data_IF_188837052251
#
_entry.id   IF_188837052251
#
_cell.length_a   1.000
_cell.length_b   1.000
_cell.length_c   1.000
_cell.angle_alpha   90.00
_cell.angle_beta   90.00
_cell.angle_gamma   90.00
#
_symmetry.space_group_name_H-M   'P 1'
#
loop_
_entity.id
_entity.type
_entity.pdbx_description
1 polymer ?
#
# COMPACT_ATOMS: atom_id res chain seq x y z
N UNK A 1 8.62 33.01 21.51
CA UNK A 1 8.02 32.61 22.23
C UNK A 1 7.79 31.01 22.58
N UNK A 2 8.38 30.30 23.51
CA UNK A 2 8.07 28.83 23.22
C UNK A 2 6.52 27.93 22.95
N UNK A 3 7.36 27.16 21.98
CA UNK A 3 5.68 26.48 20.98
C UNK A 3 4.92 25.76 21.76
N UNK A 4 3.73 26.46 22.00
CA UNK A 4 2.80 25.50 22.73
C UNK A 4 2.42 24.23 22.02
N UNK A 5 2.40 23.17 23.11
CA UNK A 5 2.04 21.90 22.66
C UNK A 5 0.57 21.51 22.27
N UNK A 6 0.36 22.53 22.13
CA UNK A 6 -1.36 22.25 21.42
C UNK A 6 -1.59 22.58 19.68
N UNK A 7 -0.10 22.93 19.16
CA UNK A 7 -0.19 22.98 18.10
C UNK A 7 -0.88 21.94 16.67
N UNK A 8 -1.01 21.59 15.85
CA UNK A 8 -0.70 20.89 14.85
C UNK A 8 0.55 21.61 13.85
N UNK A 9 1.58 20.43 13.29
CA UNK A 9 2.71 20.64 12.14
C UNK A 9 2.30 20.26 11.44
N UNK A 10 3.08 20.88 10.59
CA UNK A 10 2.37 20.56 8.70
C UNK A 10 4.30 20.81 7.97
N UNK A 11 4.20 19.38 7.65
CA UNK A 11 5.71 19.34 6.59
C UNK A 11 5.22 20.01 5.12
N UNK A 12 5.87 20.79 4.62
CA UNK A 12 5.87 20.95 3.43
C UNK A 12 7.34 20.97 3.16
N UNK A 13 6.71 19.70 1.95
CA UNK A 13 7.78 19.48 0.93
C UNK A 13 7.91 20.21 -0.22
N UNK A 14 8.99 20.65 -1.25
CA UNK A 14 9.32 21.33 -1.75
C UNK A 14 10.46 21.50 -2.55
N UNK A 15 10.37 21.36 -4.06
CA UNK A 15 12.01 22.12 -4.85
C UNK A 15 12.29 23.49 -4.48
N UNK A 16 12.86 23.75 -3.69
CA UNK A 16 12.74 25.45 -3.46
C UNK A 16 13.60 26.25 -4.48
N UNK A 17 14.91 25.54 -5.12
CA UNK A 17 15.17 25.96 -6.12
C UNK A 17 14.48 26.62 -7.25
N UNK A 18 13.33 25.68 -7.40
CA UNK A 18 12.39 26.08 -8.61
C UNK A 18 10.52 26.37 -8.54
N UNK A 19 10.56 26.34 -7.02
CA UNK A 19 9.01 26.76 -6.28
C UNK A 19 9.11 27.73 -4.89
N UNK A 20 10.56 27.95 -4.81
CA UNK A 20 10.40 29.03 -3.57
C UNK A 20 8.77 29.90 -3.49
N UNK A 21 8.85 30.92 -4.85
CA UNK A 21 7.50 31.78 -4.50
C UNK A 21 6.35 31.46 -4.38
N UNK A 22 5.88 30.21 -4.85
CA UNK A 22 4.62 29.17 -4.48
C UNK A 22 4.36 28.46 -2.76
N UNK A 23 6.05 28.01 -2.70
CA UNK A 23 6.00 27.40 -1.35
C UNK A 23 5.73 28.36 -0.34
N UNK A 24 6.62 29.83 -0.35
CA UNK A 24 6.56 30.97 0.56
C UNK A 24 5.02 31.20 0.10
N UNK A 25 4.22 31.17 -0.58
CA UNK A 25 2.19 31.49 -0.94
C UNK A 25 1.82 30.40 0.10
N UNK A 26 2.06 29.14 0.04
CA UNK A 26 1.67 27.77 0.51
C UNK A 26 1.54 28.01 2.42
N UNK A 27 3.35 28.43 2.40
CA UNK A 27 3.40 28.68 3.84
C UNK A 27 2.49 29.71 4.59
N UNK A 28 2.34 31.25 4.01
CA UNK A 28 1.48 32.04 4.41
C UNK A 28 0.66 31.67 4.57
N UNK A 29 -0.26 30.95 3.81
CA UNK A 29 -1.68 30.75 3.45
C UNK A 29 -1.66 29.54 4.97
N UNK A 30 -1.12 28.53 5.48
CA UNK A 30 -0.67 27.86 6.37
C UNK A 30 -0.41 28.64 7.59
N UNK A 31 0.26 29.40 7.72
CA UNK A 31 0.43 30.76 8.77
C UNK A 31 -0.33 31.32 9.27
N UNK A 32 -1.85 31.40 8.54
CA UNK A 32 -3.15 32.60 8.45
C UNK A 32 -3.60 31.52 10.15
N UNK A 33 -3.60 30.25 10.39
CA UNK A 33 -3.63 29.51 11.20
C UNK A 33 -2.97 29.83 12.32
N UNK A 34 -3.37 30.58 13.44
CA UNK A 34 -2.46 30.67 15.04
C UNK A 34 -2.44 29.32 15.51
N UNK A 35 -2.36 28.18 15.11
CA UNK A 35 -2.54 26.46 15.71
C UNK A 35 -1.79 25.62 14.60
N UNK A 36 -1.25 26.40 13.75
CA UNK A 36 -0.43 25.19 13.08
C UNK A 36 1.18 25.83 12.75
N UNK A 37 2.22 24.88 13.25
CA UNK A 37 3.58 25.06 12.99
C UNK A 37 3.68 24.25 11.77
N UNK A 38 4.46 24.72 11.03
CA UNK A 38 5.15 24.36 9.25
C UNK A 38 6.70 24.46 9.47
N UNK A 39 7.00 22.68 9.14
CA UNK A 39 8.68 22.28 9.06
C UNK A 39 8.80 22.16 7.04
N UNK A 40 9.38 23.09 6.99
CA UNK A 40 9.71 22.99 5.31
C UNK A 40 10.92 21.73 5.20
N UNK A 41 11.05 21.59 4.19
CA UNK A 41 11.97 20.32 3.87
C UNK A 41 12.03 20.60 1.95
N UNK A 42 13.21 21.09 2.20
CA UNK A 42 13.56 21.32 1.15
C UNK A 42 14.55 19.86 0.05
N UNK A 43 13.68 20.03 -1.01
CA UNK A 43 14.25 18.99 -1.84
C UNK A 43 15.05 19.00 -3.10
N UNK A 44 14.99 20.71 -3.08
CA UNK A 44 15.35 21.42 -4.60
C UNK A 44 16.86 20.43 -4.35
N UNK A 45 17.34 21.09 -5.91
CA UNK A 45 18.38 20.48 -6.61
C UNK A 45 19.77 21.51 -6.11
N UNK A 46 19.49 22.41 -6.24
CA UNK A 46 20.08 23.60 -6.38
C UNK A 46 20.08 24.09 -4.54
N UNK A 47 21.01 24.34 -3.58
CA UNK A 47 21.00 25.34 -2.34
C UNK A 47 20.60 26.67 -2.52
N UNK A 48 19.58 26.68 -1.80
CA UNK A 48 18.97 28.03 -0.78
C UNK A 48 20.33 29.01 -1.08
N UNK A 49 19.44 30.12 -1.45
CA UNK A 49 20.05 31.45 -1.19
C UNK A 49 19.96 31.97 0.98
N UNK A 50 21.48 32.12 0.80
CA UNK A 50 21.18 32.37 2.81
C UNK A 50 20.06 33.37 2.45
N UNK A 51 19.77 34.20 1.84
CA UNK A 51 18.97 35.43 2.20
C UNK A 51 17.80 34.61 1.89
N UNK A 52 17.22 33.77 1.27
CA UNK A 52 16.08 33.08 0.86
C UNK A 52 15.73 32.18 2.39
N UNK A 53 16.62 30.86 2.64
CA UNK A 53 16.78 30.88 3.84
C UNK A 53 16.58 31.38 4.70
N UNK A 54 17.33 32.48 5.03
CA UNK A 54 16.86 33.35 6.26
C UNK A 54 15.76 33.87 6.46
N UNK A 55 14.83 34.31 5.06
CA UNK A 55 13.62 34.96 4.93
C UNK A 55 12.12 33.98 5.46
N UNK A 56 12.73 32.53 4.57
CA UNK A 56 11.65 31.90 5.49
C UNK A 56 11.79 31.29 6.85
N UNK A 57 12.91 31.43 7.46
CA UNK A 57 12.58 31.08 8.90
C UNK A 57 12.47 32.52 9.91
N UNK A 58 12.47 33.66 9.13
CA UNK A 58 12.33 35.30 10.34
C UNK A 58 10.77 34.70 10.27
N UNK A 59 9.59 33.89 9.79
CA UNK A 59 8.56 33.28 10.14
C UNK A 59 8.57 33.04 11.02
N UNK A 60 7.53 33.21 12.44
CA UNK A 60 7.35 32.61 13.75
C UNK A 60 6.98 31.23 13.75
N UNK A 61 7.48 30.25 14.09
CA UNK A 61 6.58 28.78 13.95
C UNK A 61 7.27 28.42 12.70
N UNK A 62 7.91 28.55 11.68
CA UNK A 62 8.28 27.94 10.86
C UNK A 62 10.03 27.00 11.41
N UNK A 63 9.94 26.14 10.73
CA UNK A 63 11.43 25.41 10.86
C UNK A 63 12.18 24.83 9.10
N UNK A 64 13.24 25.32 8.67
CA UNK A 64 13.65 24.68 7.54
C UNK A 64 14.42 24.00 7.68
N UNK A 65 14.46 22.83 6.96
CA UNK A 65 15.42 21.45 6.80
C UNK A 65 15.65 21.47 5.29
N UNK A 66 17.20 21.26 5.51
CA UNK A 66 17.78 21.18 3.88
C UNK A 66 18.42 19.86 4.00
N UNK A 67 19.26 18.98 3.07
CA UNK A 67 19.71 18.32 2.66
C UNK A 67 20.77 18.70 1.53
N UNK A 68 22.07 17.98 1.78
CA UNK A 68 23.03 17.80 1.19
C UNK A 68 22.94 16.41 0.48
N UNK A 69 22.87 15.66 -0.58
CA UNK A 69 23.50 14.16 -1.09
C UNK A 69 25.15 14.45 -0.94
N UNK A 70 25.70 12.97 -0.36
CA UNK A 70 26.69 12.50 -0.28
C UNK A 70 27.67 13.06 -2.14
N UNK A 71 26.74 12.80 -3.14
CA UNK A 71 27.12 13.23 -4.23
C UNK A 71 26.96 14.78 -5.01
N UNK A 72 27.70 15.45 -5.16
CA UNK A 72 27.22 17.15 -5.63
C UNK A 72 26.11 16.84 -6.54
N UNK A 73 24.85 17.40 -7.11
CA UNK A 73 24.22 17.86 -7.46
C UNK A 73 24.04 17.52 -9.10
N UNK A 74 25.37 18.29 -9.51
CA UNK A 74 26.66 18.68 -10.80
C UNK A 74 26.65 17.51 -11.24
N UNK A 75 26.85 16.43 -10.63
CA UNK A 75 27.65 14.84 -11.26
C UNK A 75 26.68 13.94 -11.03
N UNK A 76 25.09 14.48 -11.39
CA UNK A 76 24.01 13.20 -11.54
C UNK A 76 23.34 13.40 -12.61
N UNK A 77 22.97 12.32 -13.08
CA UNK A 77 21.43 12.88 -14.14
C UNK A 77 20.42 13.10 -13.33
N UNK A 78 19.24 14.16 -13.73
CA UNK A 78 18.19 14.55 -12.92
C UNK A 78 17.76 13.57 -12.68
N UNK A 79 17.20 12.60 -13.20
CA UNK A 79 16.42 11.42 -12.92
C UNK A 79 16.76 10.49 -11.61
N UNK A 80 18.89 10.25 -11.81
CA UNK A 80 19.21 9.57 -10.57
C UNK A 80 19.19 10.52 -9.21
N UNK A 81 19.41 12.01 -9.68
CA UNK A 81 19.37 12.92 -8.26
C UNK A 81 18.22 12.53 -7.49
N UNK A 82 16.59 12.81 -8.15
CA UNK A 82 15.31 12.73 -8.23
C UNK A 82 15.08 11.03 -7.25
N UNK A 83 15.52 10.03 -7.79
CA UNK A 83 15.56 8.74 -7.13
C UNK A 83 16.48 8.59 -5.50
N UNK A 84 17.69 9.53 -5.65
CA UNK A 84 18.64 9.20 -4.45
C UNK A 84 18.20 10.37 -3.25
N UNK A 85 17.44 11.61 -4.40
CA UNK A 85 17.11 12.63 -3.06
C UNK A 85 15.42 11.79 -2.21
N UNK A 86 14.40 11.21 -3.25
CA UNK A 86 13.39 10.90 -2.67
C UNK A 86 13.91 9.80 -1.72
N UNK A 87 14.76 8.63 -1.81
CA UNK A 87 14.81 7.83 -0.62
C UNK A 87 15.50 8.51 0.95
N UNK A 88 16.79 9.42 0.64
CA UNK A 88 17.46 10.48 1.27
C UNK A 88 16.08 10.86 2.02
N UNK A 89 15.53 11.37 1.85
CA UNK A 89 13.73 12.77 1.43
C UNK A 89 13.25 11.38 2.72
N UNK A 90 12.97 10.57 1.85
CA UNK A 90 12.17 8.87 3.11
C UNK A 90 12.79 9.12 4.57
N UNK A 91 14.14 8.58 4.33
CA UNK A 91 14.49 8.12 5.75
C UNK A 91 14.78 8.94 7.08
N UNK A 92 14.67 10.49 6.44
CA UNK A 92 14.70 11.80 7.07
C UNK A 92 13.05 11.81 7.52
N UNK A 93 11.95 11.90 6.88
CA UNK A 93 10.62 11.81 7.37
C UNK A 93 10.33 11.00 8.04
N UNK A 94 10.90 9.43 8.41
CA UNK A 94 10.66 8.67 8.66
C UNK A 94 11.16 8.69 10.35
N UNK A 95 12.28 9.34 10.32
CA UNK A 95 12.74 10.01 11.46
C UNK A 95 12.35 11.17 11.93
N UNK A 96 11.79 12.00 11.43
CA UNK A 96 10.67 12.77 11.85
C UNK A 96 9.27 12.30 12.76
N UNK A 97 9.08 11.47 11.55
CA UNK A 97 7.67 11.10 11.92
C UNK A 97 7.64 9.96 12.96
N UNK A 98 8.78 9.22 14.00
CA UNK A 98 9.03 8.92 14.97
C UNK A 98 9.04 9.76 16.31
N UNK A 99 9.55 11.07 16.07
CA UNK A 99 9.77 11.87 16.87
C UNK A 99 9.16 12.65 17.73
N UNK A 100 8.62 11.92 19.31
CA UNK A 100 7.54 12.65 20.10
C UNK A 100 7.71 14.11 20.13
N UNK A 101 9.05 14.67 20.56
CA UNK A 101 9.07 16.23 19.83
C UNK A 101 8.45 17.12 18.67
N UNK A 102 8.77 16.04 17.81
CA UNK A 102 8.50 16.46 16.26
C UNK A 102 7.39 15.84 15.64
N UNK A 103 6.10 15.31 16.16
CA UNK A 103 5.01 14.85 15.86
C UNK A 103 4.59 15.87 14.51
N UNK A 104 4.61 15.23 13.41
CA UNK A 104 3.99 15.60 12.27
C UNK A 104 2.51 15.07 12.56
N UNK A 105 1.60 16.29 12.04
CA UNK A 105 0.11 15.97 12.02
C UNK A 105 -0.40 15.94 10.43
N UNK A 106 -0.07 16.57 9.40
CA UNK A 106 0.07 16.50 7.91
C UNK A 106 1.40 16.95 7.19
N UNK A 107 1.53 15.78 6.06
CA UNK A 107 2.07 16.01 5.04
C UNK A 107 1.46 17.01 3.37
N UNK A 108 2.21 18.25 3.40
CA UNK A 108 1.74 18.78 1.83
C UNK A 108 2.97 18.58 0.76
N UNK A 109 3.03 18.80 -0.08
CA UNK A 109 3.96 18.79 -1.19
C UNK A 109 3.31 19.37 -2.15
N UNK A 110 4.06 20.37 -2.93
CA UNK A 110 3.89 20.43 -4.63
C UNK A 110 4.80 20.43 -5.49
N UNK A 111 4.14 20.42 -6.87
CA UNK A 111 5.00 19.96 -7.67
C UNK A 111 4.81 19.70 -9.37
N UNK A 112 5.48 19.89 -10.22
CA UNK A 112 5.69 19.32 -11.45
C UNK A 112 5.90 17.95 -11.66
N UNK A 113 5.43 16.87 -13.00
CA UNK A 113 6.12 15.53 -12.70
C UNK A 113 7.47 14.75 -11.89
N UNK A 114 8.15 15.67 -11.96
CA UNK A 114 9.60 15.05 -10.99
C UNK A 114 9.35 15.43 -9.28
N UNK A 115 8.86 16.73 -9.36
CA UNK A 115 8.82 17.19 -7.68
C UNK A 115 7.60 16.28 -7.15
N UNK A 116 6.35 15.74 -7.77
CA UNK A 116 5.50 15.00 -7.41
C UNK A 116 6.00 13.71 -6.77
N UNK A 117 6.60 12.95 -7.67
CA UNK A 117 7.44 11.78 -8.11
C UNK A 117 8.23 11.54 -6.60
N UNK A 118 8.99 12.15 -6.45
CA UNK A 118 9.87 12.23 -4.94
C UNK A 118 8.94 12.94 -3.86
N UNK A 119 8.11 13.98 -3.83
CA UNK A 119 6.87 13.99 -2.70
C UNK A 119 6.15 12.85 -2.52
N UNK A 120 5.47 11.94 -3.71
CA UNK A 120 4.42 10.92 -3.89
C UNK A 120 5.56 9.45 -3.23
N UNK A 121 6.91 9.33 -3.36
CA UNK A 121 7.83 8.23 -2.83
C UNK A 121 7.98 8.81 -1.44
N UNK A 122 8.16 9.71 -1.31
CA UNK A 122 8.00 10.12 0.54
C UNK A 122 6.80 10.17 1.29
N UNK A 123 6.24 10.70 0.85
CA UNK A 123 4.60 10.00 1.33
C UNK A 123 4.30 8.41 1.59
N UNK A 124 4.39 8.08 0.46
CA UNK A 124 3.91 6.93 0.45
C UNK A 124 4.99 5.66 1.10
N UNK A 125 6.21 5.76 1.27
CA UNK A 125 7.19 5.06 2.26
C UNK A 125 7.62 5.39 3.59
N UNK A 126 7.44 6.66 4.03
CA UNK A 126 7.88 7.46 5.18
C UNK A 126 6.58 7.43 5.91
N UNK A 127 5.58 7.93 5.59
CA UNK A 127 4.35 8.38 6.05
C UNK A 127 2.86 7.28 6.70
N UNK A 128 2.34 7.12 7.88
CA UNK A 128 1.43 5.81 7.92
C UNK A 128 0.08 6.12 6.95
N UNK A 129 -0.28 5.23 6.42
CA UNK A 129 -1.94 5.19 6.30
C UNK A 129 -2.69 5.92 7.31
N UNK A 130 -3.35 6.52 7.02
CA UNK A 130 -4.28 7.50 8.04
C UNK A 130 -3.79 8.92 8.49
N UNK A 131 -2.46 9.01 8.63
CA UNK A 131 -2.07 10.74 8.40
C UNK A 131 -2.27 11.12 7.38
N UNK A 132 -2.59 12.74 7.17
CA UNK A 132 -3.26 13.47 5.66
C UNK A 132 -1.89 13.68 5.42
N UNK A 133 -1.86 13.03 3.82
CA UNK A 133 -1.33 13.58 2.96
C UNK A 133 -1.87 13.92 1.78
N UNK A 134 -1.49 15.06 1.34
CA UNK A 134 -1.72 15.80 0.18
C UNK A 134 -0.61 16.47 -0.69
N UNK A 135 -0.82 16.10 -2.13
CA UNK A 135 -0.09 16.69 -3.02
C UNK A 135 -0.71 17.78 -4.10
N UNK A 136 -0.09 18.83 -4.26
CA UNK A 136 -0.92 19.27 -5.41
C UNK A 136 -0.12 18.85 -6.51
N UNK A 137 -0.42 18.33 -7.47
CA UNK A 137 0.45 18.31 -8.82
C UNK A 137 -0.43 18.48 -10.19
N UNK A 138 0.82 18.78 -11.52
CA UNK A 138 0.42 19.23 -12.57
C UNK A 138 0.04 17.80 -13.33
N UNK A 139 0.58 16.37 -12.71
CA UNK A 139 0.00 15.04 -12.84
C UNK A 139 -1.36 14.80 -12.50
N UNK A 140 -2.12 15.05 -11.70
CA UNK A 140 -2.79 14.37 -10.63
C UNK A 140 -4.08 14.34 -11.75
N UNK A 141 -4.11 14.72 -13.04
CA UNK A 141 -5.33 14.62 -13.85
C UNK A 141 -4.86 13.62 -15.36
N UNK A 142 -4.54 12.47 -14.69
CA UNK A 142 -3.95 11.71 -15.77
C UNK A 142 -3.50 10.33 -14.80
N UNK A 143 -2.52 9.35 -15.60
CA UNK A 143 -2.53 7.94 -14.81
C UNK A 143 -1.80 8.34 -13.25
N UNK A 144 -2.14 8.20 -12.26
CA UNK A 144 -1.48 9.04 -10.99
C UNK A 144 -1.29 7.29 -10.15
N UNK A 145 -1.86 6.09 -10.58
CA UNK A 145 -1.70 5.19 -9.92
C UNK A 145 -0.20 4.88 -9.31
N UNK A 146 1.06 5.37 -9.61
CA UNK A 146 2.59 5.43 -9.34
C UNK A 146 2.77 6.43 -8.39
N UNK A 147 1.56 7.87 -8.29
CA UNK A 147 1.51 8.78 -7.08
C UNK A 147 1.09 7.82 -5.79
N UNK A 148 0.03 7.56 -5.88
CA UNK A 148 -0.47 6.90 -4.54
C UNK A 148 -0.06 5.43 -4.59
N UNK A 149 -0.13 4.83 -4.95
CA UNK A 149 0.45 3.19 -4.98
C UNK A 149 -0.28 2.72 -3.84
N UNK A 150 0.09 2.50 -3.13
CA UNK A 150 -1.01 1.86 -1.72
C UNK A 150 -1.22 2.17 -0.43
N UNK A 151 -1.26 3.86 -0.59
CA UNK A 151 -1.34 4.67 0.35
C UNK A 151 -2.41 5.21 0.12
N UNK A 152 -2.82 6.31 1.01
CA UNK A 152 -4.12 7.41 1.46
C UNK A 152 -3.62 8.95 0.79
N UNK A 153 -2.64 8.62 -0.40
CA UNK A 153 -2.33 9.98 -0.68
C UNK A 153 -3.61 11.33 -1.61
N UNK A 154 -3.50 12.25 -1.16
CA UNK A 154 -4.73 13.09 -1.73
C UNK A 154 -4.28 13.79 -2.98
N UNK A 155 -4.59 14.03 -3.66
CA UNK A 155 -4.18 14.46 -4.99
C UNK A 155 -5.00 16.03 -5.46
N UNK A 156 -4.06 17.11 -5.34
CA UNK A 156 -4.99 18.16 -5.85
C UNK A 156 -4.88 18.73 -7.32
N UNK A 157 -5.42 18.99 -8.35
CA UNK A 157 -4.66 19.17 -9.98
C UNK A 157 -4.60 20.57 -9.43
N UNK A 158 -3.01 21.07 -10.37
CA UNK A 158 -2.69 22.62 -9.91
C UNK A 158 -3.52 23.09 -11.24
N UNK A 159 -4.28 22.38 -11.66
CA UNK A 159 -4.60 23.10 -13.53
C UNK A 159 -3.88 23.68 -13.95
N UNK A 160 -3.12 24.51 -13.74
CA UNK A 160 -1.92 24.84 -14.85
C UNK A 160 -0.59 24.75 -14.11
N UNK A 161 0.77 24.89 -14.84
CA UNK A 161 1.85 24.47 -14.63
C UNK A 161 2.55 25.32 -13.06
N UNK A 162 2.98 24.82 -12.62
CA UNK A 162 3.32 25.27 -10.91
C UNK A 162 5.14 25.99 -11.65
N UNK A 163 5.18 27.73 -11.77
CA UNK A 163 5.78 28.53 -12.75
C UNK A 163 5.16 29.53 -12.41
N UNK A 164 5.60 29.96 -10.75
CA UNK A 164 4.98 31.07 -10.30
C UNK A 164 3.72 31.78 -10.37
N UNK A 165 3.56 32.26 -9.19
CA UNK A 165 2.21 32.73 -8.66
C UNK A 165 0.96 33.68 -9.78
N UNK A 166 0.14 33.14 -10.01
CA UNK A 166 -0.80 33.73 -11.01
C UNK A 166 -2.26 33.46 -10.03
N UNK A 167 -3.08 34.28 -10.64
CA UNK A 167 -4.64 34.60 -10.02
C UNK A 167 -5.32 32.93 -9.77
N UNK A 168 -5.07 31.83 -10.60
CA UNK A 168 -5.61 30.82 -10.57
C UNK A 168 -4.98 29.51 -9.63
N UNK A 169 -3.00 29.74 -10.13
CA UNK A 169 -2.31 28.87 -9.03
C UNK A 169 -2.89 29.68 -7.45
N UNK A 170 -2.81 30.25 -7.18
CA UNK A 170 -2.72 31.58 -5.68
C UNK A 170 -4.38 30.81 -5.21
N UNK A 171 -4.84 30.20 -5.73
CA UNK A 171 -6.82 30.08 -5.64
C UNK A 171 -6.12 28.54 -5.15
N UNK A 172 -5.65 27.78 -6.11
CA UNK A 172 -5.74 26.64 -5.78
C UNK A 172 -4.50 25.95 -4.95
N UNK A 173 -3.19 26.65 -4.43
CA UNK A 173 -2.92 26.70 -3.20
C UNK A 173 -3.36 26.92 -2.61
N UNK A 174 -3.84 27.96 -1.92
CA UNK A 174 -4.82 28.58 -0.97
C UNK A 174 -5.90 27.56 -0.75
N UNK A 175 -6.55 26.66 -1.53
CA UNK A 175 -7.11 25.14 -1.24
C UNK A 175 -6.82 24.29 -0.55
N UNK A 176 -5.49 24.18 -0.97
CA UNK A 176 -4.41 22.59 -0.80
C UNK A 176 -4.01 22.91 0.68
N UNK A 177 -3.76 24.03 1.36
CA UNK A 177 -3.55 24.96 2.21
C UNK A 177 -4.10 24.74 3.39
N UNK A 178 -5.21 25.43 3.05
CA UNK A 178 -6.54 25.22 3.32
C UNK A 178 -7.44 23.79 3.98
N UNK A 179 -7.21 22.86 3.30
CA UNK A 179 -7.48 21.62 3.15
C UNK A 179 -6.36 21.08 4.15
N UNK A 180 -5.17 21.08 4.23
CA UNK A 180 -3.85 20.62 4.90
C UNK A 180 -4.19 21.11 6.17
N UNK A 181 -4.60 22.23 6.35
CA UNK A 181 -4.54 23.02 7.63
C UNK A 181 -6.01 22.15 8.56
N UNK A 182 -7.08 21.88 8.01
CA UNK A 182 -8.03 21.19 8.53
C UNK A 182 -7.84 19.49 8.77
N UNK A 183 -7.19 19.24 8.02
CA UNK A 183 -6.82 17.65 8.11
C UNK A 183 -5.77 17.47 9.22
N UNK A 184 -5.13 18.09 9.49
CA UNK A 184 -3.72 18.30 10.17
C UNK A 184 -4.19 18.49 11.96
N UNK A 185 -5.16 19.49 11.66
CA UNK A 185 -5.32 19.89 13.13
C UNK A 185 -6.81 18.62 13.57
N UNK A 186 -7.82 18.05 12.56
CA UNK A 186 -8.27 16.72 12.70
C UNK A 186 -7.68 15.58 13.57
N UNK A 187 -6.36 15.87 12.53
CA UNK A 187 -6.15 14.74 12.87
C UNK A 187 -5.08 14.44 14.32
N UNK A 188 -4.75 15.39 14.58
CA UNK A 188 -3.68 16.05 16.27
C UNK A 188 -4.37 15.69 17.44
N UNK A 189 -5.97 16.13 16.80
CA UNK A 189 -7.09 15.92 17.96
C UNK A 189 -7.59 14.88 18.25
N UNK A 190 -7.84 13.93 17.25
CA UNK A 190 -8.22 12.60 16.99
C UNK A 190 -6.60 11.71 17.99
N UNK A 191 -5.73 12.14 17.61
CA UNK A 191 -4.35 11.52 18.25
C UNK A 191 -3.71 11.87 20.01
N UNK A 192 -4.82 12.92 20.28
CA UNK A 192 -4.59 13.06 21.15
C UNK A 192 -5.08 12.29 22.82
N UNK A 193 -4.40 12.22 23.55
CA UNK A 193 -4.40 10.83 24.50
C UNK A 193 -5.69 11.58 24.98
N UNK A 194 -6.82 11.16 24.69
CA UNK A 194 -7.82 11.48 25.76
C UNK A 194 -7.48 10.96 27.27
N UNK A 195 -7.81 11.95 28.16
CA UNK A 195 -7.81 12.10 29.52
C UNK A 195 -8.28 10.65 30.29
N UNK A 196 -7.41 9.66 30.52
CA UNK A 196 -7.77 8.54 30.89
C UNK A 196 -8.73 8.33 32.15
N UNK A 197 -10.22 7.46 31.17
CA UNK A 197 -10.37 7.04 32.66
C UNK A 197 -9.98 5.44 33.58
N UNK A 198 -9.13 5.83 34.17
CA UNK A 198 -7.96 4.57 34.89
C UNK A 198 -7.06 3.97 33.95
N UNK A 199 -5.87 3.64 35.02
CA UNK A 199 -4.71 3.37 34.21
C UNK A 199 -5.17 1.87 33.38
N UNK A 200 -5.88 0.99 33.97
CA UNK A 200 -6.52 -0.55 33.35
C UNK A 200 -7.31 -0.35 31.65
N UNK A 201 -7.47 1.00 31.39
CA UNK A 201 -8.21 0.99 29.95
C UNK A 201 -7.14 1.38 28.52
N UNK A 202 -6.00 1.37 28.98
CA UNK A 202 -4.68 1.65 28.10
C UNK A 202 -4.46 0.44 26.69
N UNK A 203 -5.48 -0.84 26.86
CA UNK A 203 -5.59 -1.62 25.89
C UNK A 203 -7.22 -1.85 25.38
N UNK A 204 -7.90 -1.20 25.42
CA UNK A 204 -9.65 -0.99 25.88
C UNK A 204 -9.49 0.22 24.66
N UNK A 205 -10.35 0.32 23.80
CA UNK A 205 -11.35 1.05 22.59
C UNK A 205 -12.72 1.41 23.60
N UNK A 206 -12.45 2.61 25.01
CA UNK A 206 -13.29 2.46 25.80
C UNK A 206 -14.06 1.59 26.54
N UNK A 207 -13.09 0.83 27.14
CA UNK A 207 -13.88 -0.53 28.11
C UNK A 207 -14.13 -1.65 27.30
N UNK A 208 -13.87 -2.01 26.28
CA UNK A 208 -13.98 -2.81 25.35
C UNK A 208 -12.69 -3.25 25.04
N UNK A 209 -12.45 -4.79 25.36
CA UNK A 209 -11.09 -5.49 24.66
C UNK A 209 -10.85 -5.22 22.84
N UNK A 210 -9.78 -4.64 22.80
CA UNK A 210 -9.41 -4.40 21.66
C UNK A 210 -10.02 -5.64 20.38
N UNK A 211 -10.75 -5.71 19.18
CA UNK A 211 -10.93 -6.45 18.71
C UNK A 211 -9.91 -7.01 17.59
N UNK A 212 -9.64 -8.47 17.82
CA UNK A 212 -8.39 -8.79 17.29
C UNK A 212 -9.27 -8.20 15.49
N UNK A 213 -7.72 -8.02 14.70
CA UNK A 213 -7.74 -7.39 13.16
C UNK A 213 -7.18 -8.47 12.35
N UNK A 214 -7.93 -8.55 11.59
CA UNK A 214 -7.73 -10.08 10.48
C UNK A 214 -7.84 -9.18 8.73
N UNK A 215 -6.72 -9.05 8.30
CA UNK A 215 -6.56 -8.91 6.92
C UNK A 215 -6.98 -10.10 6.08
N UNK A 216 -7.77 -9.87 4.80
CA UNK A 216 -8.14 -10.84 3.91
C UNK A 216 -8.19 -10.44 2.41
N UNK A 217 -7.24 -11.12 2.03
CA UNK A 217 -7.52 -10.53 0.27
C UNK A 217 -9.05 -11.44 -0.70
N UNK A 218 -9.38 -10.70 -1.88
CA UNK A 218 -10.28 -11.67 -2.15
C UNK A 218 -10.66 -11.04 -3.99
N UNK A 219 -11.02 -11.53 -4.56
CA UNK A 219 -11.50 -11.29 -6.07
C UNK A 219 -12.94 -11.48 -6.35
N UNK A 220 -13.60 -11.11 -7.27
CA UNK A 220 -15.09 -11.21 -7.65
C UNK A 220 -15.09 -12.78 -7.70
N UNK A 221 -14.10 -13.54 -7.98
CA UNK A 221 -14.55 -15.19 -8.67
C UNK A 221 -13.85 -15.80 -6.93
N UNK A 222 -13.56 -15.28 -6.15
CA UNK A 222 -13.46 -16.07 -4.62
C UNK A 222 -14.39 -15.10 -3.54
N UNK A 223 -15.13 -14.13 -3.65
CA UNK A 223 -15.86 -13.50 -2.84
C UNK A 223 -16.55 -14.58 -2.11
N UNK A 224 -16.88 -15.83 -2.71
CA UNK A 224 -18.25 -17.08 -2.20
C UNK A 224 -17.62 -17.43 -0.61
N UNK A 225 -16.03 -17.58 -1.05
CA UNK A 225 -15.05 -18.00 0.21
C UNK A 225 -14.70 -16.88 1.08
N UNK A 226 -14.79 -15.79 0.14
CA UNK A 226 -13.91 -14.74 1.72
C UNK A 226 -14.71 -14.33 2.74
N UNK A 227 -16.07 -14.34 2.08
CA UNK A 227 -17.47 -13.49 2.49
C UNK A 227 -17.86 -14.77 4.38
N UNK A 228 -17.85 -15.97 3.14
CA UNK A 228 -17.99 -17.36 4.51
C UNK A 228 -16.56 -17.05 5.71
N UNK A 229 -15.54 -16.92 4.90
CA UNK A 229 -14.37 -16.62 6.51
C UNK A 229 -14.89 -15.90 6.81
N UNK A 230 -14.81 -14.91 6.27
CA UNK A 230 -15.08 -13.13 6.90
C UNK A 230 -16.50 -13.19 7.98
N UNK A 231 -17.44 -13.98 7.59
CA UNK A 231 -18.85 -13.94 8.96
C UNK A 231 -18.24 -14.79 10.06
N UNK A 232 -17.68 -16.29 9.41
CA UNK A 232 -16.72 -17.29 10.91
C UNK A 232 -16.33 -16.17 11.92
N UNK A 233 -15.16 -15.54 11.14
CA UNK A 233 -14.20 -14.88 12.10
C UNK A 233 -15.36 -13.47 12.44
N UNK A 234 -16.14 -12.76 12.14
CA UNK A 234 -16.81 -11.82 12.89
C UNK A 234 -17.81 -12.13 13.80
N UNK A 235 -17.94 -13.23 13.64
CA UNK A 235 -19.42 -14.18 14.85
C UNK A 235 -18.63 -14.22 16.05
N UNK A 236 -18.81 -14.34 17.62
CA UNK A 236 -18.58 -15.44 18.17
C UNK A 236 -18.47 -16.83 17.97
N UNK A 237 -16.71 -17.54 18.49
CA UNK A 237 -16.46 -16.78 19.03
C UNK A 237 -15.06 -16.26 19.26
N UNK A 238 -15.32 -16.10 17.93
CA UNK A 238 -13.98 -15.00 17.44
C UNK A 238 -14.07 -14.05 17.38
N UNK A 239 -15.45 -13.09 16.91
CA UNK A 239 -15.38 -11.69 17.36
C UNK A 239 -14.46 -10.70 16.52
N UNK A 240 -13.80 -11.22 15.17
CA UNK A 240 -12.25 -10.23 15.13
C UNK A 240 -13.13 -9.19 14.30
N UNK A 241 -12.51 -8.09 13.55
CA UNK A 241 -12.56 -7.39 12.47
C UNK A 241 -11.91 -7.19 11.71
N UNK A 242 -12.52 -7.56 10.42
CA UNK A 242 -11.74 -8.45 9.24
C UNK A 242 -11.95 -7.47 8.44
N UNK A 243 -10.55 -7.35 7.81
CA UNK A 243 -10.66 -6.01 6.72
C UNK A 243 -10.61 -6.75 5.37
N UNK A 244 -10.96 -6.68 4.55
CA UNK A 244 -11.34 -7.37 2.83
C UNK A 244 -10.72 -6.42 2.16
N UNK A 245 -9.41 -7.21 1.73
CA UNK A 245 -8.73 -6.48 0.34
C UNK A 245 -8.85 -7.15 -0.76
N UNK A 246 -9.29 -5.94 -1.84
CA UNK A 246 -9.55 -6.10 -3.34
C UNK A 246 -7.77 -6.52 -4.13
N UNK A 247 -7.98 -7.38 -4.03
CA UNK A 247 -6.42 -8.25 -5.38
C UNK A 247 -6.28 -7.50 -6.10
N UNK A 248 -6.47 -6.22 -6.22
CA UNK A 248 -5.94 -5.69 -8.02
C UNK A 248 -4.83 -4.60 -7.56
N UNK A 249 -3.72 -5.46 -7.12
CA UNK A 249 -2.24 -4.98 -7.45
C UNK A 249 -2.32 -4.16 -6.11
N UNK A 250 -3.28 -2.94 -5.94
CA UNK A 250 -3.41 -1.55 -5.35
C UNK A 250 -3.91 -1.83 -3.79
N UNK A 251 -4.50 -3.40 -3.80
CA UNK A 251 -5.08 -3.64 -2.90
C UNK A 251 -4.25 -4.93 -1.45
N UNK A 252 -3.17 -5.18 -2.62
CA UNK A 252 -2.20 -6.28 -2.04
C UNK A 252 -0.94 -4.83 -1.15
N UNK A 253 -0.88 -4.12 -1.89
CA UNK A 253 0.46 -3.13 -1.72
C UNK A 253 -0.62 -2.27 -0.35
N UNK A 254 -1.89 -2.12 -0.02
CA UNK A 254 -2.36 -1.70 1.08
C UNK A 254 -2.50 -2.54 2.02
N UNK A 255 -2.60 -4.04 2.02
CA UNK A 255 -2.32 -4.66 3.29
C UNK A 255 -1.13 -4.61 3.30
N UNK A 256 -0.27 -4.46 2.89
CA UNK A 256 1.32 -5.06 3.24
C UNK A 256 1.41 -3.78 3.87
N UNK A 257 1.22 -2.80 3.54
CA UNK A 257 1.47 -1.59 4.30
C UNK A 257 1.13 -1.31 5.27
N UNK A 258 0.01 -1.77 6.01
CA UNK A 258 -1.09 -2.34 6.97
C UNK A 258 -0.55 -2.95 7.77
N UNK A 259 -0.01 -4.09 7.09
CA UNK A 259 1.06 -5.30 8.23
C UNK A 259 2.52 -4.61 8.82
N UNK A 260 3.44 -4.01 7.66
CA UNK A 260 4.40 -3.31 8.16
C UNK A 260 3.75 -2.16 9.52
N UNK A 261 2.88 -1.65 9.49
CA UNK A 261 1.99 -0.61 10.45
C UNK A 261 2.06 -1.22 11.31
N UNK A 262 1.69 -2.41 11.60
CA UNK A 262 1.47 -3.46 12.68
C UNK A 262 0.06 -3.34 12.98
N UNK A 263 -0.91 -3.24 11.90
CA UNK A 263 -2.42 -2.95 11.94
C UNK A 263 -3.24 -4.00 12.11
N UNK A 264 -2.72 -4.98 12.01
CA UNK A 264 -2.97 -6.70 11.69
C UNK A 264 -2.66 -7.85 12.87
N UNK A 265 -3.12 -8.67 13.44
CA UNK A 265 -2.99 -9.60 14.34
C UNK A 265 -2.82 -10.75 13.69
N UNK A 266 -3.28 -10.73 12.33
CA UNK A 266 -3.22 -11.75 11.22
C UNK A 266 -3.64 -11.76 9.94
N UNK A 267 -3.33 -12.44 9.08
CA UNK A 267 -3.50 -12.25 7.44
C UNK A 267 -3.88 -13.71 7.04
N UNK A 268 -5.11 -13.48 6.57
CA UNK A 268 -5.48 -15.00 5.07
C UNK A 268 -5.48 -14.23 3.76
N UNK A 269 -4.06 -14.39 3.37
CA UNK A 269 -4.16 -14.43 1.75
C UNK A 269 -5.14 -15.50 0.83
N UNK A 270 -5.90 -15.43 0.75
CA UNK A 270 -6.60 -16.23 0.48
C UNK A 270 -7.18 -16.43 -1.22
N UNK A 271 -6.55 -14.99 -1.77
CA UNK A 271 -6.47 -14.29 -3.29
C UNK A 271 -5.06 -13.84 -3.67
N UNK A 272 -4.37 -15.03 -3.93
CA UNK A 272 -2.75 -14.28 -4.30
C UNK A 272 -2.62 -14.05 -5.80
N UNK A 273 -3.77 -13.93 -6.62
CA UNK A 273 -4.03 -13.26 -8.50
C UNK A 273 -3.06 -12.17 -8.52
N UNK A 274 -2.97 -11.67 -7.84
CA UNK A 274 -1.74 -10.56 -8.16
C UNK A 274 -0.54 -10.44 -8.45
N UNK A 275 -0.08 -12.09 -7.86
CA UNK A 275 1.56 -12.57 -8.08
C UNK A 275 1.45 -13.40 -9.98
N UNK A 276 0.19 -13.82 -10.32
CA UNK A 276 -0.27 -13.77 -11.36
C UNK A 276 0.07 -12.99 -12.78
N UNK A 277 -0.29 -11.65 -12.05
CA UNK A 277 -0.15 -10.42 -12.84
C UNK A 277 0.82 -10.10 -13.19
N UNK A 278 2.13 -10.15 -12.15
CA UNK A 278 3.15 -9.68 -11.45
C UNK A 278 3.96 -10.96 -12.91
N UNK A 279 3.93 -12.56 -12.40
CA UNK A 279 4.73 -13.26 -13.52
C UNK A 279 3.92 -13.02 -14.96
N UNK A 280 2.77 -12.75 -15.08
CA UNK A 280 2.26 -12.93 -16.86
C UNK A 280 2.37 -11.55 -17.26
N UNK A 281 2.52 -10.31 -16.33
CA UNK A 281 2.41 -8.92 -17.11
C UNK A 281 1.46 -8.45 -17.47
N UNK A 282 0.44 -8.62 -16.13
CA UNK A 282 -0.86 -8.50 -16.29
C UNK A 282 -0.97 -6.95 -15.43
N UNK A 283 -2.23 -6.16 -15.74
CA UNK A 283 -1.99 -4.78 -14.98
C UNK A 283 -2.54 -4.64 -13.72
N UNK A 284 -2.92 -5.61 -12.81
CA UNK A 284 -3.36 -5.69 -11.72
C UNK A 284 -1.97 -5.87 -10.80
N UNK A 285 -1.01 -6.29 -11.17
CA UNK A 285 0.67 -6.78 -10.65
C UNK A 285 0.61 -5.63 -9.18
N UNK A 286 0.50 -6.65 -8.13
CA UNK A 286 1.31 -5.74 -6.49
C UNK A 286 2.94 -5.51 -6.57
N UNK A 287 3.88 -6.01 -7.38
CA UNK A 287 5.11 -5.24 -7.93
C UNK A 287 5.60 -7.33 -7.36
N UNK A 288 6.99 -7.18 -7.30
CA UNK A 288 7.98 -8.11 -6.88
C UNK A 288 8.06 -8.25 -5.40
N UNK A 289 7.33 -7.35 -4.83
CA UNK A 289 7.45 -7.44 -2.99
C UNK A 289 6.53 -7.65 -2.32
N UNK A 290 5.60 -8.68 -3.32
CA UNK A 290 4.27 -9.28 -2.43
C UNK A 290 4.87 -10.60 -2.02
N UNK A 291 3.91 -10.42 -0.64
CA UNK A 291 4.02 -11.55 0.54
C UNK A 291 5.36 -11.25 1.17
N UNK A 292 5.80 -10.03 0.83
CA UNK A 292 7.03 -10.00 1.80
C UNK A 292 6.64 -9.75 3.33
N UNK A 293 5.76 -8.66 3.70
CA UNK A 293 5.33 -7.62 4.83
C UNK A 293 4.76 -9.09 5.91
N UNK A 294 4.54 -10.11 5.92
CA UNK A 294 4.46 -11.01 6.61
C UNK A 294 5.41 -11.56 7.18
N UNK A 295 6.32 -12.19 6.19
CA UNK A 295 7.37 -12.34 7.18
C UNK A 295 8.47 -11.06 7.74
N UNK A 296 8.27 -10.18 7.06
CA UNK A 296 8.77 -8.88 8.02
C UNK A 296 8.25 -8.49 9.45
N UNK A 297 7.03 -8.65 9.54
CA UNK A 297 6.20 -8.78 10.93
C UNK A 297 6.24 -9.74 11.52
N UNK A 298 6.60 -10.96 11.24
CA UNK A 298 6.35 -12.26 12.22
C UNK A 298 4.82 -12.20 12.55
N UNK A 299 3.96 -12.37 11.68
CA UNK A 299 2.54 -12.48 12.40
C UNK A 299 1.72 -13.69 11.48
N UNK A 300 1.00 -14.54 12.12
CA UNK A 300 0.48 -15.30 11.44
C UNK A 300 -0.49 -15.12 10.12
N UNK A 301 -0.02 -16.21 9.09
CA UNK A 301 -0.43 -15.87 7.91
C UNK A 301 -0.86 -17.02 6.78
N UNK A 302 -2.00 -17.02 6.81
CA UNK A 302 -2.92 -18.36 5.98
C UNK A 302 -2.11 -17.71 4.34
N UNK A 303 -2.00 -18.93 3.86
CA UNK A 303 -2.00 -18.24 2.40
C UNK A 303 -2.71 -19.19 1.34
N UNK A 304 -3.73 -19.23 0.30
CA UNK A 304 -3.89 -19.81 -0.57
C UNK A 304 -3.44 -19.50 -1.83
N UNK A 305 -4.17 -20.24 -3.16
CA UNK A 305 -3.63 -19.84 -4.60
C UNK A 305 -5.09 -19.23 -4.74
N UNK A 306 -5.70 -18.40 -4.38
CA UNK A 306 -7.35 -18.16 -5.02
C UNK A 306 -7.00 -17.19 -6.30
N UNK A 307 -7.52 -17.58 -7.50
CA UNK A 307 -7.13 -16.34 -8.77
C UNK A 307 -6.11 -16.63 -9.29
N UNK A 308 -5.27 -17.46 -9.15
CA UNK A 308 -3.81 -17.80 -9.46
C UNK A 308 -4.10 -18.15 -11.16
N UNK A 309 -5.38 -18.62 -11.23
CA UNK A 309 -5.63 -19.49 -12.97
C UNK A 309 -5.93 -18.27 -13.99
N UNK A 310 -5.54 -16.92 -13.24
CA UNK A 310 -5.37 -15.29 -14.60
C UNK A 310 -5.04 -14.49 -14.06
N UNK A 311 -4.53 -14.06 -15.42
CA UNK A 311 -3.66 -12.90 -15.52
C UNK A 311 -4.62 -11.42 -16.56
N UNK A 312 -4.60 -10.10 -15.46
CA UNK A 312 -5.32 -9.69 -16.04
C UNK A 312 -5.32 -8.40 -16.88
N UNK A 313 -5.53 -8.18 -17.62
CA UNK A 313 -5.33 -7.08 -18.54
C UNK A 313 -7.00 -6.38 -18.82
N UNK A 314 -7.04 -5.12 -19.28
CA UNK A 314 -7.60 -4.42 -19.72
C UNK A 314 -8.65 -4.30 -20.58
N UNK A 315 -9.78 -3.79 -21.48
CA UNK A 315 -10.73 -4.10 -22.66
C UNK A 315 -9.76 -5.35 -23.41
N UNK A 316 -10.18 -6.04 -24.40
CA UNK A 316 -9.85 -6.60 -25.59
C UNK A 316 -8.82 -5.37 -26.20
N UNK A 317 -9.22 -4.71 -27.02
CA UNK A 317 -8.53 -3.71 -27.39
C UNK A 317 -7.03 -3.28 -27.12
N UNK A 318 -6.80 -3.36 -25.73
CA UNK A 318 -5.40 -3.56 -24.82
C UNK A 318 -4.51 -4.63 -25.12
N UNK A 319 -4.80 -5.65 -25.21
CA UNK A 319 -4.99 -6.92 -25.04
C UNK A 319 -3.63 -6.95 -26.63
N UNK A 320 -2.46 -7.57 -25.90
CA UNK A 320 -1.39 -7.67 -27.00
C UNK A 320 -1.90 -8.76 -28.33
N UNK A 321 -1.89 -8.37 -29.48
CA UNK A 321 -2.05 -9.09 -30.68
C UNK A 321 -1.50 -10.38 -30.80
N UNK A 322 -0.74 -10.27 -30.44
CA UNK A 322 0.36 -12.03 -30.35
C UNK A 322 -0.28 -13.02 -29.52
N UNK A 323 -1.35 -12.26 -28.20
CA UNK A 323 -1.93 -13.03 -27.15
C UNK A 323 -3.64 -13.45 -28.04
N UNK A 324 -4.02 -12.35 -28.69
CA UNK A 324 -5.64 -12.67 -29.29
C UNK A 324 -4.98 -13.67 -30.30
N UNK A 325 -3.93 -13.86 -31.26
CA UNK A 325 -3.71 -14.69 -31.89
C UNK A 325 -3.30 -16.40 -31.29
N UNK A 326 -3.35 -15.94 -30.15
CA UNK A 326 -2.38 -17.76 -29.51
C UNK A 326 -3.95 -18.40 -28.95
N UNK A 327 -4.78 -17.18 -28.63
CA UNK A 327 -6.37 -17.69 -28.25
C UNK A 327 -7.51 -18.53 -29.26
N UNK A 328 -7.19 -17.32 -30.43
CA UNK A 328 -7.68 -18.18 -31.64
C UNK A 328 -7.12 -19.52 -32.04
N UNK A 329 -6.09 -19.91 -32.39
CA UNK A 329 -5.74 -20.97 -32.05
C UNK A 329 -5.74 -22.30 -31.08
N UNK A 330 -6.23 -21.58 -29.73
CA UNK A 330 -6.26 -22.76 -28.53
C UNK A 330 -5.03 -23.31 -28.03
N UNK A 331 -4.32 -22.47 -28.28
CA UNK A 331 -2.58 -22.05 -27.61
C UNK A 331 -2.94 -21.40 -26.11
N UNK A 332 -3.39 -20.65 -26.25
CA UNK A 332 -3.72 -19.27 -24.95
C UNK A 332 -5.32 -19.34 -24.86
N UNK A 333 -5.64 -19.01 -23.94
CA UNK A 333 -7.29 -18.91 -23.30
C UNK A 333 -7.60 -17.27 -22.82
N UNK A 334 -8.35 -16.75 -23.53
CA UNK A 334 -9.05 -15.45 -23.10
C UNK A 334 -10.30 -15.44 -22.44
N UNK A 335 -10.26 -14.50 -21.66
CA UNK A 335 -12.34 -14.77 -20.84
C UNK A 335 -12.27 -13.19 -21.10
N UNK A 336 -13.37 -12.64 -22.19
CA UNK A 336 -13.86 -11.49 -21.57
C UNK A 336 -14.40 -11.48 -20.37
N UNK A 337 -14.16 -10.82 -19.47
CA UNK A 337 -15.44 -11.13 -17.83
C UNK A 337 -16.18 -9.40 -17.95
N UNK A 338 -15.56 -8.68 -18.66
CA UNK A 338 -16.80 -7.18 -19.08
C UNK A 338 -16.15 -6.68 -20.10
N UNK A 339 -16.62 -5.37 -20.38
CA UNK A 339 -16.17 -4.76 -21.96
C UNK A 339 -14.77 -3.80 -21.63
N UNK A 340 -14.07 -3.87 -20.00
CA UNK A 340 -12.97 -3.31 -19.43
C UNK A 340 -12.31 -3.75 -19.19
N UNK A 341 -12.53 -5.46 -19.04
CA UNK A 341 -11.64 -6.34 -18.45
C UNK A 341 -11.42 -7.81 -19.49
N UNK A 342 -10.62 -8.01 -19.64
CA UNK A 342 -10.08 -9.40 -20.45
C UNK A 342 -9.28 -10.51 -19.72
N UNK A 343 -9.21 -11.62 -19.23
CA UNK A 343 -8.77 -12.36 -18.26
C UNK A 343 -7.95 -13.27 -19.55
N UNK A 344 -6.95 -13.52 -18.87
CA UNK A 344 -5.91 -14.86 -19.60
C UNK A 344 -5.39 -15.65 -18.55
N UNK A 345 -6.08 -17.12 -18.98
CA UNK A 345 -5.37 -18.27 -18.53
C UNK A 345 -4.14 -18.65 -18.15
N UNK A 346 -3.86 -18.42 -16.70
CA UNK A 346 -2.22 -18.79 -16.72
C UNK A 346 -2.06 -20.44 -17.41
N UNK A 347 -0.81 -20.58 -17.78
CA UNK A 347 -0.37 -21.76 -18.83
C UNK A 347 0.05 -22.76 -17.09
N UNK A 348 0.75 -23.63 -17.45
CA UNK A 348 1.43 -24.40 -16.67
C UNK A 348 2.96 -24.21 -16.03
N UNK A 349 3.52 -23.40 -17.11
CA UNK A 349 5.10 -22.42 -16.95
C UNK A 349 4.62 -21.43 -16.08
N UNK A 350 3.86 -20.97 -16.47
CA UNK A 350 3.45 -19.26 -15.89
C UNK A 350 3.10 -20.01 -14.14
N UNK A 351 1.99 -21.17 -13.72
CA UNK A 351 1.42 -21.79 -12.39
C UNK A 351 3.01 -22.03 -11.78
N UNK A 352 4.00 -23.03 -12.30
CA UNK A 352 5.36 -22.91 -11.94
C UNK A 352 5.91 -21.62 -11.17
N UNK A 353 6.21 -20.90 -12.03
CA UNK A 353 6.62 -19.63 -11.95
C UNK A 353 5.82 -18.85 -10.57
N UNK A 354 4.25 -18.76 -10.52
CA UNK A 354 3.87 -18.26 -9.38
C UNK A 354 4.24 -19.08 -8.13
N UNK A 355 4.11 -20.43 -8.10
CA UNK A 355 4.58 -21.64 -7.13
C UNK A 355 5.90 -21.22 -6.29
N UNK A 356 7.25 -21.32 -7.20
CA UNK A 356 8.77 -20.33 -7.02
C UNK A 356 8.31 -19.28 -6.23
N UNK A 357 7.22 -18.19 -7.03
CA UNK A 357 7.60 -16.95 -6.42
C UNK A 357 7.02 -16.79 -5.25
N UNK A 358 5.57 -17.43 -4.86
CA UNK A 358 5.25 -17.33 -2.89
C UNK A 358 6.28 -18.31 -2.46
N UNK A 359 6.66 -19.63 -3.23
CA UNK A 359 7.43 -20.17 -2.34
C UNK A 359 8.50 -19.10 -1.66
N UNK A 360 9.41 -18.95 -2.80
CA UNK A 360 11.17 -17.73 -2.17
C UNK A 360 10.36 -16.81 -1.36
N UNK A 361 9.12 -16.58 -1.55
CA UNK A 361 8.61 -15.67 -0.38
C UNK A 361 8.35 -15.72 1.30
N UNK A 362 7.81 -17.09 1.44
CA UNK A 362 7.25 -17.35 2.59
C UNK A 362 8.65 -18.09 2.82
N UNK A 363 9.62 -18.89 2.53
CA UNK A 363 11.07 -19.36 2.90
C UNK A 363 11.36 -18.04 3.61
N UNK A 364 11.31 -16.63 3.84
CA UNK A 364 11.81 -15.76 4.37
C UNK A 364 11.10 -15.60 5.79
N UNK A 365 9.98 -16.08 6.05
CA UNK A 365 9.84 -16.35 7.66
C UNK A 365 10.78 -17.07 8.57
N UNK A 366 11.06 -16.04 9.71
CA UNK A 366 11.70 -16.89 10.56
C UNK A 366 11.34 -17.95 11.12
N UNK A 367 9.89 -17.39 11.62
CA UNK A 367 9.20 -18.41 12.40
C UNK A 367 8.15 -19.47 11.60
N UNK A 368 8.16 -20.31 11.14
CA UNK A 368 7.66 -21.11 9.94
C UNK A 368 6.17 -21.90 10.46
N UNK A 369 6.42 -21.78 12.09
CA UNK A 369 5.17 -22.06 12.55
C UNK A 369 3.92 -20.79 12.60
N UNK A 370 4.34 -19.66 12.31
CA UNK A 370 3.68 -19.00 11.41
C UNK A 370 3.33 -18.34 10.32
N UNK A 371 3.36 -19.43 9.79
CA UNK A 371 2.60 -19.52 7.92
C UNK A 371 1.98 -20.90 7.50
N UNK A 372 1.29 -20.93 7.14
CA UNK A 372 0.59 -22.37 6.58
C UNK A 372 0.00 -21.99 4.83
N UNK A 373 -0.30 -22.69 4.24
CA UNK A 373 -0.36 -22.93 2.62
C UNK A 373 -1.39 -23.96 2.22
N UNK A 374 -2.72 -23.67 2.25
CA UNK A 374 -3.94 -24.24 2.38
C UNK A 374 -3.80 -24.05 0.45
N UNK A 375 -4.25 -25.80 -0.04
CA UNK A 375 -4.73 -25.72 -1.96
C UNK A 375 -5.78 -26.33 -1.72
N UNK A 376 -6.88 -25.40 -2.63
CA UNK A 376 -8.21 -26.20 -3.17
C UNK A 376 -7.67 -26.85 -4.50
N UNK A 377 -8.42 -28.44 -4.46
CA UNK A 377 -7.54 -29.18 -5.45
C UNK A 377 -8.78 -29.12 -6.14
N UNK A 378 -10.28 -29.15 -6.02
CA UNK A 378 -11.14 -28.97 -7.02
C UNK A 378 -11.04 -27.71 -7.96
N UNK A 379 -10.53 -26.68 -7.45
CA UNK A 379 -10.90 -25.47 -8.14
C UNK A 379 -10.23 -24.06 -7.30
N UNK A 380 -9.45 -23.11 -7.80
CA UNK A 380 -9.17 -22.40 -7.40
C UNK A 380 -9.60 -20.90 -7.29
N UNK A 381 -10.68 -20.60 -8.58
CA UNK A 381 -11.68 -19.50 -8.54
C UNK A 381 -13.21 -19.89 -9.16
N UNK A 382 -14.21 -19.10 -8.97
CA UNK A 382 -15.23 -19.37 -9.27
C UNK A 382 -15.63 -20.00 -11.10
N UNK A 383 -14.03 -20.04 -12.10
CA UNK A 383 -14.31 -20.06 -13.61
C UNK A 383 -13.33 -21.09 -13.66
N UNK A 384 -12.57 -21.21 -12.65
CA UNK A 384 -11.36 -22.99 -12.63
C UNK A 384 -11.98 -24.21 -12.77
N UNK A 385 -13.15 -24.38 -12.15
CA UNK A 385 -13.71 -25.44 -12.06
C UNK A 385 -14.46 -26.17 -12.86
N UNK A 386 -14.95 -27.59 -12.65
CA UNK A 386 -15.47 -28.52 -14.32
C UNK A 386 -17.03 -27.56 -14.81
N UNK A 387 -16.15 -27.40 -15.98
CA UNK A 387 -17.26 -27.13 -16.94
C UNK A 387 -16.57 -25.71 -17.40
N UNK A 388 -16.01 -25.06 -16.45
CA UNK A 388 -15.61 -23.85 -16.47
C UNK A 388 -14.77 -22.98 -17.53
N UNK A 389 -14.58 -22.13 -17.78
CA UNK A 389 -14.17 -21.72 -19.04
C UNK A 389 -12.39 -21.53 -18.76
N UNK A 390 -11.81 -21.21 -17.37
CA UNK A 390 -10.53 -21.72 -16.68
C UNK A 390 -10.05 -23.27 -16.49
N UNK A 391 -11.11 -24.13 -16.47
CA UNK A 391 -10.70 -25.30 -16.31
C UNK A 391 -9.42 -25.89 -17.16
N UNK A 392 -8.25 -25.88 -15.89
CA UNK A 392 -6.80 -26.51 -16.36
C UNK A 392 -6.70 -27.30 -15.07
N UNK A 393 -6.91 -28.29 -14.85
CA UNK A 393 -6.04 -29.27 -13.57
C UNK A 393 -4.76 -29.68 -13.91
N UNK A 394 -4.42 -29.63 -14.82
CA UNK A 394 -2.76 -29.49 -14.84
C UNK A 394 -1.73 -28.50 -14.22
N UNK A 395 -2.20 -27.09 -14.75
CA UNK A 395 -1.80 -25.76 -14.57
C UNK A 395 -1.94 -25.63 -13.29
N UNK A 396 -2.83 -26.26 -12.79
CA UNK A 396 -3.58 -25.75 -10.88
C UNK A 396 -2.50 -26.91 -10.17
N UNK A 397 -2.51 -27.97 -10.80
CA UNK A 397 -1.55 -28.77 -9.91
C UNK A 397 0.21 -28.25 -10.06
N UNK A 398 0.47 -28.25 -11.02
CA UNK A 398 1.83 -27.15 -11.21
C UNK A 398 2.20 -26.33 -10.31
N UNK A 399 1.11 -25.61 -10.25
CA UNK A 399 1.60 -24.37 -9.07
C UNK A 399 1.48 -25.44 -7.17
N UNK A 400 0.97 -25.78 -7.18
CA UNK A 400 0.81 -26.66 -6.21
C UNK A 400 1.79 -27.76 -6.08
N UNK A 401 2.24 -28.64 -6.44
CA UNK A 401 3.50 -29.27 -6.64
C UNK A 401 4.95 -28.21 -6.06
N UNK A 402 4.88 -27.36 -7.37
CA UNK A 402 5.83 -26.63 -7.23
C UNK A 402 5.96 -25.59 -5.65
N UNK A 403 4.90 -25.05 -5.56
CA UNK A 403 4.96 -24.32 -4.05
C UNK A 403 5.18 -25.42 -2.84
N UNK A 404 4.64 -26.51 -3.20
CA UNK A 404 5.13 -27.95 -1.94
C UNK A 404 6.36 -28.27 -2.31
N UNK A 405 6.91 -28.54 -3.46
CA UNK A 405 8.53 -28.47 -3.39
C UNK A 405 9.63 -27.91 -2.87
N UNK A 406 9.39 -26.00 -2.81
CA UNK A 406 9.63 -24.98 -2.62
C UNK A 406 9.87 -25.30 -1.32
N UNK A 407 8.93 -25.70 -0.68
CA UNK A 407 8.47 -25.80 1.13
C UNK A 407 9.21 -27.10 1.93
N UNK A 408 9.57 -27.78 0.89
CA UNK A 408 9.90 -29.09 1.77
C UNK A 408 11.00 -28.86 2.54
N UNK A 409 11.27 -29.40 3.81
CA UNK A 409 12.27 -29.62 4.67
C UNK A 409 12.16 -28.14 5.20
N UNK A 410 11.47 -27.11 4.62
CA UNK A 410 11.60 -25.76 5.65
C UNK A 410 10.73 -25.74 6.95
N UNK A 411 9.66 -26.30 7.12
CA UNK A 411 9.21 -26.78 8.68
C UNK A 411 7.70 -25.82 7.94
N UNK A 412 7.64 -25.39 7.24
CA UNK A 412 6.43 -24.52 6.76
C UNK A 412 5.39 -25.66 6.18
N UNK A 413 4.41 -26.16 6.97
CA UNK A 413 3.22 -26.89 6.70
C UNK A 413 2.67 -26.25 5.40
N UNK A 414 1.65 -27.49 4.49
CA UNK A 414 1.31 -27.10 3.42
C UNK A 414 0.19 -27.89 3.68
N UNK A 415 -0.77 -27.55 2.93
CA UNK A 415 -2.34 -28.73 3.53
C UNK A 415 -2.93 -29.08 1.45
N UNK A 416 -3.49 -30.09 1.13
CA UNK A 416 -4.48 -30.31 0.15
C UNK A 416 -5.46 -30.57 0.62
N UNK A 417 -6.44 -30.02 0.03
CA UNK A 417 -8.25 -30.16 0.33
C UNK A 417 -8.85 -30.36 -1.01
N UNK A 418 -9.44 -31.86 -1.01
CA UNK A 418 -10.65 -32.09 -2.18
C UNK A 418 -11.91 -31.04 -2.34
N UNK A 419 -11.55 -29.96 -2.14
CA UNK A 419 -12.98 -28.73 -2.08
C UNK A 419 -12.59 -27.96 -3.17
N UNK A 420 -13.83 -26.93 -3.36
CA UNK A 420 -13.83 -25.19 -4.15
C UNK A 420 -13.06 -24.45 -3.22
N UNK A 421 -12.03 -23.60 -3.41
CA UNK A 421 -12.41 -22.41 -2.89
C UNK A 421 -13.12 -21.60 -2.50
N UNK A 422 -14.53 -21.70 -2.81
CA UNK A 422 -15.78 -21.17 -2.57
C UNK A 422 -16.88 -22.01 -1.79
N UNK A 423 -16.37 -23.09 -1.52
CA UNK A 423 -17.08 -24.34 -0.46
C UNK A 423 -16.95 -24.38 0.45
N UNK A 424 -18.01 -24.06 1.21
CA UNK A 424 -18.03 -24.05 2.32
C UNK A 424 -17.12 -24.99 3.58
N UNK A 425 -17.16 -25.78 3.13
CA UNK A 425 -16.04 -27.03 3.53
C UNK A 425 -14.28 -25.81 3.85
N UNK A 426 -13.87 -25.72 2.61
CA UNK A 426 -12.97 -24.95 2.37
C UNK A 426 -12.53 -23.64 3.50
N UNK A 427 -13.64 -22.90 3.80
CA UNK A 427 -13.78 -21.84 4.13
C UNK A 427 -13.61 -22.22 6.03
N UNK A 428 -13.80 -23.21 6.39
CA UNK A 428 -13.54 -23.65 7.42
C UNK A 428 -12.21 -24.05 7.85
N UNK A 429 -11.55 -25.04 6.88
CA UNK A 429 -10.18 -25.59 6.65
C UNK A 429 -9.33 -24.00 7.26
N UNK A 430 -9.46 -23.29 6.30
CA UNK A 430 -8.82 -21.72 6.42
C UNK A 430 -8.79 -20.99 7.96
N UNK A 431 -10.74 -21.16 8.67
CA UNK A 431 -10.29 -20.63 9.80
C UNK A 431 -10.11 -21.35 10.98
N UNK A 432 -10.14 -23.26 10.78
CA UNK A 432 -9.58 -23.64 12.01
C UNK A 432 -7.70 -23.49 11.83
N UNK A 433 -7.33 -23.99 10.63
CA UNK A 433 -5.90 -23.39 10.20
C UNK A 433 -5.35 -22.46 11.42
N UNK A 434 -6.15 -21.07 11.04
CA UNK A 434 -5.63 -19.79 11.43
C UNK A 434 -5.62 -19.92 13.25
N UNK A 435 -6.93 -20.34 13.36
CA UNK A 435 -7.33 -20.77 14.62
C UNK A 435 -6.01 -21.30 15.87
N UNK A 436 -5.71 -22.44 15.19
CA UNK A 436 -4.59 -23.13 15.69
C UNK A 436 -3.22 -22.87 15.50
N UNK A 437 -2.85 -22.07 14.49
CA UNK A 437 -1.73 -21.55 14.62
C UNK A 437 -1.77 -20.42 15.75
N UNK A 438 -2.66 -19.25 15.82
CA UNK A 438 -2.89 -18.58 17.07
C UNK A 438 -2.67 -18.80 18.49
N UNK A 439 -3.28 -20.15 18.86
CA UNK A 439 -3.33 -21.27 19.70
C UNK A 439 -1.68 -21.44 20.52
N UNK A 440 -0.97 -22.01 19.78
CA UNK A 440 0.21 -22.41 19.84
C UNK A 440 1.59 -21.02 19.93
N UNK A 441 0.70 -19.71 19.57
CA UNK A 441 1.60 -18.52 19.87
C UNK A 441 1.82 -18.40 21.29
N UNK A 442 0.71 -18.79 21.84
CA UNK A 442 -0.29 -18.10 23.21
C UNK A 442 0.42 -19.05 24.57
N UNK A 443 1.65 -19.76 24.30
CA UNK A 443 2.48 -20.19 25.48
C UNK A 443 3.94 -20.13 24.62
#
# INVERSE_FOLDING_TARGET
MASSPTDARVLLLATLDTKLEESAYVLRELLRSSELQVTILDIGRNALSTHDAELLQSQHRVQLLSFELDTPAADVSRGDYSSRMASSATQRVAGLMKSPTTAVHGILGIGGSTGSSMVAAVMRDAVAIGLPKLLVSTMASGDVGHLVGGVDITLMYSVVDIAGLNFLSEKILGNAAAAMAGMARQYREASEPKPAKSHLEARTDGGKKRRERIAITMFGVTTPGVDRIRHMLSQPPHGAEVVVFHATGSGGRAMETLIRQGEFDAVIDLTTSEIADEVGGGILSAGPDRLSAGAQAQIPYIVSVGACDMINFGPMSSVKPELIEADKKGERKLYQHNPSVTLLRTDLEENRRIGEFIGEKLTRYERKDLVKVLFPEKSISMISGDGGPFEDRNADRALFETLTGKLEGTGIQTERHKLDINEPGFANEVVDALVEMKRRKGH
#
